data_IF_338265287288
#
_entry.id   IF_338265287288
#
_cell.length_a   1.000
_cell.length_b   1.000
_cell.length_c   1.000
_cell.angle_alpha   90.00
_cell.angle_beta   90.00
_cell.angle_gamma   90.00
#
_symmetry.space_group_name_H-M   'P 1'
#
loop_
_entity.id
_entity.type
_entity.pdbx_description
1 polymer ?
#
# COMPACT_ATOMS: atom_id res chain seq x y z
N UNK A 1 51.15 -45.97 72.94
CA UNK A 1 51.23 -46.81 74.01
C UNK A 1 52.16 -47.85 73.45
N UNK A 2 53.31 -48.19 74.28
CA UNK A 2 54.16 -49.34 74.01
C UNK A 2 53.24 -50.80 74.17
N UNK A 3 53.04 -50.86 72.95
CA UNK A 3 52.07 -52.19 72.61
C UNK A 3 52.84 -53.65 72.59
N UNK A 4 54.27 -53.56 72.11
CA UNK A 4 55.02 -54.57 71.97
C UNK A 4 56.09 -54.50 73.10
N UNK A 5 55.91 -53.77 73.84
CA UNK A 5 57.06 -53.54 75.33
C UNK A 5 58.45 -53.84 74.61
N UNK A 6 59.05 -52.91 73.02
CA UNK A 6 60.45 -52.50 73.09
C UNK A 6 61.01 -51.64 73.20
N UNK A 7 60.24 -50.74 74.15
CA UNK A 7 60.97 -49.31 74.60
C UNK A 7 60.74 -48.18 73.82
N UNK A 8 60.04 -48.58 72.79
CA UNK A 8 60.13 -47.43 71.96
C UNK A 8 58.17 -47.62 71.97
N UNK A 9 57.34 -46.19 72.12
CA UNK A 9 56.21 -45.88 71.94
C UNK A 9 56.09 -45.65 70.25
N UNK A 10 54.77 -46.38 70.03
CA UNK A 10 54.26 -46.13 68.83
C UNK A 10 54.63 -46.07 67.36
N UNK A 11 56.04 -47.04 67.85
CA UNK A 11 56.36 -47.17 66.33
C UNK A 11 56.15 -48.04 65.17
N UNK A 12 56.51 -47.27 64.02
CA UNK A 12 55.46 -47.81 62.70
C UNK A 12 53.91 -47.18 62.61
N UNK A 13 53.42 -46.28 63.05
CA UNK A 13 52.22 -45.61 63.55
C UNK A 13 52.44 -44.21 62.86
N UNK A 14 53.66 -43.73 62.68
CA UNK A 14 53.64 -42.49 61.90
C UNK A 14 53.55 -42.05 60.55
N UNK A 15 52.75 -41.07 60.26
CA UNK A 15 52.61 -40.20 59.46
C UNK A 15 53.13 -38.84 58.83
N UNK A 16 53.07 -38.67 57.92
CA UNK A 16 53.80 -37.76 57.56
C UNK A 16 52.83 -36.66 57.30
N UNK A 17 52.84 -35.70 57.54
CA UNK A 17 52.04 -34.19 57.49
C UNK A 17 52.24 -32.99 57.10
N UNK A 18 51.62 -32.21 55.97
CA UNK A 18 52.38 -31.33 55.07
C UNK A 18 51.84 -30.21 56.14
N UNK A 19 51.98 -29.41 56.17
CA UNK A 19 51.74 -27.72 56.96
C UNK A 19 50.82 -27.25 55.51
N UNK A 20 49.57 -26.68 56.27
CA UNK A 20 48.25 -26.34 55.86
C UNK A 20 48.15 -24.41 56.11
N UNK A 21 49.19 -23.78 55.67
CA UNK A 21 49.61 -22.43 56.13
C UNK A 21 48.25 -21.51 55.82
N UNK A 22 47.68 -21.66 54.34
CA UNK A 22 46.22 -20.37 54.22
C UNK A 22 44.72 -21.32 54.68
N UNK A 23 45.07 -22.76 54.87
CA UNK A 23 43.63 -23.32 55.26
C UNK A 23 42.63 -23.92 54.26
N UNK A 24 43.15 -24.33 53.13
CA UNK A 24 42.72 -25.25 51.90
C UNK A 24 42.34 -26.52 52.00
N UNK A 25 43.01 -27.33 53.26
CA UNK A 25 43.30 -28.40 53.56
C UNK A 25 44.00 -28.86 52.21
N UNK A 26 44.73 -28.48 51.56
CA UNK A 26 46.24 -29.03 50.96
C UNK A 26 47.47 -28.73 51.80
N UNK A 27 48.26 -29.32 51.20
CA UNK A 27 49.58 -28.52 52.49
C UNK A 27 51.43 -28.97 51.29
N UNK A 28 51.89 -28.10 51.99
CA UNK A 28 53.25 -28.43 51.02
C UNK A 28 54.01 -29.47 51.33
N UNK A 29 54.27 -29.92 49.95
CA UNK A 29 55.17 -30.96 49.96
C UNK A 29 56.37 -30.68 51.18
N UNK A 30 57.21 -29.70 51.00
CA UNK A 30 58.81 -29.28 51.28
C UNK A 30 58.67 -28.85 52.56
N UNK A 31 57.05 -28.61 53.35
CA UNK A 31 57.19 -28.65 54.72
C UNK A 31 56.18 -29.32 55.20
N UNK A 32 56.62 -30.86 56.30
CA UNK A 32 56.23 -31.68 56.34
C UNK A 32 56.82 -32.24 58.03
N UNK A 33 56.06 -32.41 58.88
CA UNK A 33 56.64 -33.05 59.92
C UNK A 33 56.32 -34.73 59.94
N UNK A 34 56.63 -35.94 61.26
CA UNK A 34 56.25 -36.47 61.18
C UNK A 34 55.22 -37.09 62.81
N UNK A 35 54.42 -37.51 62.50
CA UNK A 35 53.20 -37.62 63.90
C UNK A 35 53.10 -38.60 63.80
N UNK A 36 51.98 -38.98 64.96
CA UNK A 36 50.91 -40.14 65.19
C UNK A 36 49.87 -39.72 65.14
N UNK A 37 49.62 -38.48 65.34
CA UNK A 37 48.15 -37.84 65.01
C UNK A 37 48.28 -36.35 64.16
N UNK A 38 47.10 -35.91 63.76
CA UNK A 38 47.48 -34.50 62.85
C UNK A 38 47.50 -33.58 63.90
N UNK A 39 48.86 -32.59 63.61
CA UNK A 39 49.50 -31.47 64.45
C UNK A 39 48.23 -30.48 63.99
N UNK A 40 48.25 -29.52 64.99
CA UNK A 40 47.50 -28.50 64.17
C UNK A 40 48.07 -27.17 62.76
N UNK A 41 47.33 -26.80 62.20
CA UNK A 41 47.92 -26.76 60.43
C UNK A 41 48.50 -27.49 59.78
N UNK A 42 48.35 -28.87 60.09
CA UNK A 42 48.90 -29.67 58.90
C UNK A 42 47.87 -30.36 58.70
N UNK A 43 48.03 -30.86 57.26
CA UNK A 43 47.07 -31.86 56.72
C UNK A 43 47.94 -33.08 55.84
N UNK A 44 46.92 -34.01 55.66
CA UNK A 44 47.43 -35.66 55.35
C UNK A 44 47.53 -35.37 53.65
N UNK A 45 47.42 -34.51 52.49
CA UNK A 45 47.60 -34.27 51.91
C UNK A 45 48.34 -33.27 51.59
N UNK A 46 49.22 -33.35 50.20
CA UNK A 46 50.83 -32.91 49.95
C UNK A 46 50.65 -32.32 48.92
N UNK A 47 49.70 -32.18 47.98
CA UNK A 47 49.16 -31.57 46.37
C UNK A 47 49.30 -29.93 46.53
N UNK A 48 49.42 -29.36 47.48
CA UNK A 48 49.30 -27.83 47.16
C UNK A 48 50.18 -27.49 46.21
N UNK A 49 49.95 -26.28 45.22
CA UNK A 49 51.06 -26.19 44.69
C UNK A 49 51.39 -24.34 45.43
N UNK A 50 50.05 -24.20 46.19
CA UNK A 50 50.84 -22.78 46.81
C UNK A 50 50.20 -22.52 47.84
N UNK A 51 51.11 -22.74 48.88
CA UNK A 51 50.88 -23.15 50.51
C UNK A 51 50.52 -21.60 51.14
N UNK A 52 50.49 -20.57 50.29
CA UNK A 52 50.21 -19.18 50.58
C UNK A 52 49.10 -18.85 50.22
N UNK A 53 48.18 -19.50 49.48
CA UNK A 53 47.11 -18.87 48.53
C UNK A 53 46.36 -19.80 48.72
N UNK A 54 44.80 -19.84 49.55
CA UNK A 54 44.00 -20.74 49.62
C UNK A 54 43.13 -21.02 48.20
N UNK A 55 43.68 -20.31 47.05
CA UNK A 55 43.17 -20.76 45.96
C UNK A 55 43.93 -21.37 44.65
N UNK A 56 44.98 -21.86 45.45
CA UNK A 56 45.44 -22.68 44.78
C UNK A 56 46.01 -23.62 45.11
N UNK A 57 44.79 -25.18 44.64
CA UNK A 57 44.85 -25.89 45.21
C UNK A 57 44.39 -27.09 44.04
N UNK A 58 44.78 -28.41 43.97
CA UNK A 58 44.34 -29.30 43.36
C UNK A 58 42.40 -29.14 42.92
N UNK A 59 42.46 -29.49 41.78
CA UNK A 59 41.10 -29.18 41.21
C UNK A 59 40.27 -27.86 41.93
N UNK A 60 40.63 -26.98 42.29
CA UNK A 60 40.11 -26.00 41.84
C UNK A 60 39.57 -25.33 40.67
N UNK A 61 38.65 -24.20 40.58
CA UNK A 61 38.49 -23.53 39.23
C UNK A 61 39.49 -22.83 39.24
N UNK A 62 39.94 -23.18 37.54
CA UNK A 62 40.68 -21.91 36.92
C UNK A 62 40.69 -20.83 36.47
N UNK A 63 41.06 -19.16 36.90
CA UNK A 63 40.26 -18.47 36.44
C UNK A 63 41.54 -17.17 36.04
N UNK A 64 41.31 -16.32 35.56
CA UNK A 64 42.38 -15.18 34.93
C UNK A 64 43.28 -14.46 36.09
N UNK A 65 43.32 -15.02 36.27
CA UNK A 65 44.36 -14.54 37.80
C UNK A 65 45.94 -14.40 37.69
N UNK A 66 46.14 -15.44 36.73
CA UNK A 66 47.88 -15.31 36.14
C UNK A 66 48.62 -16.08 36.94
N UNK A 67 47.70 -16.80 38.20
CA UNK A 67 47.76 -18.22 38.74
C UNK A 67 47.82 -19.67 38.65
N UNK A 68 48.06 -20.42 39.38
CA UNK A 68 47.35 -22.11 38.89
C UNK A 68 46.86 -22.85 39.65
N UNK A 69 45.38 -22.10 39.58
CA UNK A 69 44.29 -22.60 40.65
C UNK A 69 44.39 -23.98 40.90
N UNK A 70 44.71 -24.19 40.09
CA UNK A 70 43.68 -25.72 40.18
C UNK A 70 44.89 -27.25 40.29
N UNK A 71 46.35 -26.55 40.10
CA UNK A 71 47.65 -27.28 40.53
C UNK A 71 48.25 -28.34 38.82
N UNK A 72 47.70 -27.92 37.79
CA UNK A 72 47.78 -28.73 36.98
C UNK A 72 48.92 -28.21 36.05
N UNK A 73 49.41 -27.35 36.51
CA UNK A 73 50.94 -27.14 35.67
C UNK A 73 50.54 -25.98 34.92
N UNK A 74 49.41 -25.62 34.33
CA UNK A 74 48.66 -25.06 33.23
C UNK A 74 48.49 -23.50 34.13
N UNK A 75 48.91 -22.67 33.12
CA UNK A 75 47.71 -21.24 34.16
C UNK A 75 47.17 -20.47 32.40
N UNK A 76 45.93 -19.65 33.03
CA UNK A 76 45.12 -19.27 32.57
C UNK A 76 44.73 -20.25 31.14
N UNK A 77 45.38 -19.15 30.00
CA UNK A 77 44.60 -19.65 28.62
C UNK A 77 45.54 -20.80 28.19
N UNK A 78 46.62 -21.13 28.60
CA UNK A 78 46.91 -22.63 28.93
C UNK A 78 46.37 -23.52 29.46
N UNK A 79 45.38 -23.47 29.99
CA UNK A 79 44.80 -24.40 30.98
C UNK A 79 43.18 -25.10 30.14
N UNK A 80 42.12 -25.80 29.71
CA UNK A 80 41.66 -26.25 29.07
C UNK A 80 40.32 -26.17 30.07
N UNK A 81 40.74 -26.15 31.30
CA UNK A 81 39.42 -26.05 32.66
C UNK A 81 39.23 -24.47 33.04
N UNK A 82 40.01 -23.45 32.31
CA UNK A 82 39.99 -22.33 32.51
C UNK A 82 38.31 -21.56 32.11
N UNK A 83 37.87 -20.91 33.56
CA UNK A 83 36.51 -20.10 33.31
C UNK A 83 36.40 -19.06 33.25
N UNK A 84 37.06 -18.38 32.28
CA UNK A 84 37.12 -17.09 31.25
C UNK A 84 36.42 -16.38 30.89
N UNK A 85 36.44 -14.65 30.46
CA UNK A 85 35.28 -14.26 29.53
C UNK A 85 34.73 -14.88 28.65
N UNK A 86 33.95 -15.33 27.84
CA UNK A 86 33.75 -14.92 26.70
C UNK A 86 33.73 -14.03 25.30
N UNK A 87 34.17 -13.91 24.31
CA UNK A 87 34.56 -13.21 23.38
C UNK A 87 33.98 -13.93 21.94
N UNK A 88 33.50 -13.31 21.28
CA UNK A 88 32.71 -12.81 20.01
C UNK A 88 33.43 -12.41 18.78
N UNK A 89 33.37 -13.29 17.66
CA UNK A 89 34.13 -12.80 16.00
C UNK A 89 33.43 -11.81 16.17
N UNK A 90 34.19 -10.35 15.73
CA UNK A 90 33.81 -9.42 14.87
C UNK A 90 34.70 -9.15 13.69
N UNK A 91 33.73 -9.79 11.86
CA UNK A 91 34.45 -10.06 11.56
C UNK A 91 34.54 -9.26 10.40
N UNK A 92 33.29 -8.44 10.32
CA UNK A 92 33.46 -7.22 9.61
C UNK A 92 34.69 -6.13 10.09
N UNK A 93 34.18 -5.75 11.15
CA UNK A 93 35.47 -4.62 11.87
C UNK A 93 34.78 -3.97 12.43
N UNK A 94 33.56 -3.85 12.41
CA UNK A 94 32.45 -2.98 13.45
C UNK A 94 32.67 -2.02 14.40
N UNK A 95 33.32 -3.40 15.42
CA UNK A 95 33.38 -3.45 16.95
C UNK A 95 31.82 -4.18 17.61
N UNK A 96 30.92 -4.88 17.02
CA UNK A 96 30.01 -5.53 17.62
C UNK A 96 30.52 -7.58 16.71
N UNK A 97 30.05 -8.08 17.85
CA UNK A 97 30.56 -9.58 17.53
C UNK A 97 29.04 -10.04 16.93
N UNK A 98 29.37 -11.27 16.43
CA UNK A 98 28.19 -11.93 15.86
C UNK A 98 28.19 -13.48 17.06
N UNK A 99 26.74 -13.84 17.14
CA UNK A 99 26.45 -14.83 18.39
C UNK A 99 27.17 -16.21 17.16
N UNK A 100 27.51 -16.03 16.54
CA UNK A 100 28.13 -17.75 15.48
C UNK A 100 28.91 -18.39 16.27
N UNK A 101 30.35 -17.22 16.54
CA UNK A 101 31.80 -17.94 16.55
C UNK A 101 32.18 -17.36 17.86
N UNK A 102 32.65 -18.38 18.79
CA UNK A 102 32.87 -17.69 20.24
C UNK A 102 34.37 -17.96 21.08
N UNK A 103 34.92 -17.51 21.43
CA UNK A 103 36.30 -18.07 22.53
C UNK A 103 36.11 -17.65 23.63
N UNK A 104 36.76 -18.64 24.75
CA UNK A 104 36.75 -18.02 26.07
C UNK A 104 38.32 -17.58 26.08
N UNK A 105 38.42 -16.68 26.79
CA UNK A 105 39.75 -15.76 27.12
C UNK A 105 39.99 -14.92 28.08
N UNK A 106 41.17 -14.69 28.96
CA UNK A 106 40.79 -13.45 29.66
C UNK A 106 41.39 -12.50 28.98
N UNK A 107 41.77 -11.91 27.75
CA UNK A 107 41.81 -11.01 27.01
C UNK A 107 40.95 -10.89 25.87
N UNK A 108 40.49 -9.90 25.36
CA UNK A 108 40.01 -10.18 23.94
C UNK A 108 40.90 -10.34 23.06
N UNK A 109 40.75 -11.76 21.82
CA UNK A 109 41.35 -12.11 21.17
C UNK A 109 41.70 -10.98 20.22
N UNK A 110 42.73 -10.97 18.76
CA UNK A 110 42.09 -10.12 18.04
C UNK A 110 41.57 -10.77 17.24
N UNK A 111 40.60 -9.56 16.69
CA UNK A 111 39.11 -9.89 16.19
C UNK A 111 37.99 -10.02 16.93
N UNK A 112 38.60 -9.98 18.33
CA UNK A 112 36.88 -10.42 19.09
C UNK A 112 36.68 -9.56 20.24
N UNK A 113 35.19 -9.18 20.25
CA UNK A 113 34.78 -8.44 21.21
C UNK A 113 33.90 -9.17 22.34
N UNK A 114 33.53 -8.17 23.58
CA UNK A 114 33.12 -8.92 24.29
C UNK A 114 31.10 -9.06 24.54
N UNK A 115 31.18 -8.31 23.16
CA UNK A 115 29.57 -8.06 22.39
C UNK A 115 29.06 -9.72 22.11
N UNK A 116 27.66 -9.36 21.45
CA UNK A 116 27.17 -10.91 20.45
C UNK A 116 25.75 -10.31 20.22
N UNK A 117 25.76 -8.91 19.77
CA UNK A 117 24.68 -8.06 19.66
C UNK A 117 24.72 -7.84 17.98
N UNK A 118 25.47 -7.96 17.15
CA UNK A 118 25.64 -7.69 15.77
C UNK A 118 24.49 -9.13 15.23
N UNK A 119 23.82 -8.12 14.52
CA UNK A 119 22.63 -8.74 12.89
C UNK A 119 22.95 -9.20 11.91
N UNK A 120 24.23 -8.86 11.52
CA UNK A 120 25.14 -9.38 10.36
C UNK A 120 26.84 -9.10 10.86
N UNK A 121 26.89 -10.20 10.97
CA UNK A 121 28.91 -10.00 11.28
C UNK A 121 29.49 -10.32 9.71
N UNK A 122 28.51 -10.06 8.99
CA UNK A 122 29.57 -9.72 7.43
C UNK A 122 29.72 -8.75 6.82
N UNK A 123 28.25 -7.44 7.19
CA UNK A 123 28.46 -6.16 6.70
C UNK A 123 28.45 -5.18 8.49
N UNK A 124 29.74 -4.13 7.53
CA UNK A 124 29.75 -3.43 9.00
C UNK A 124 28.91 -2.37 8.79
N UNK A 125 27.67 -2.20 8.40
CA UNK A 125 27.20 -0.96 8.44
C UNK A 125 25.76 -1.56 9.36
N UNK A 126 25.60 -2.89 9.35
CA UNK A 126 24.73 -3.47 10.08
C UNK A 126 24.49 -3.86 11.90
N UNK A 127 24.38 -2.49 12.69
CA UNK A 127 24.91 -2.92 14.26
C UNK A 127 24.06 -2.57 14.83
N UNK A 128 24.24 -2.36 16.30
CA UNK A 128 23.08 -1.87 17.16
C UNK A 128 23.86 -0.41 17.37
N UNK A 129 22.61 0.46 17.57
CA UNK A 129 22.37 1.78 17.72
C UNK A 129 22.83 2.57 15.80
N UNK A 130 23.14 2.04 14.82
CA UNK A 130 23.33 2.25 13.88
C UNK A 130 22.51 3.40 13.39
N UNK A 131 22.82 4.17 12.57
CA UNK A 131 21.42 4.94 11.52
C UNK A 131 21.12 4.51 10.40
N UNK A 132 19.83 4.30 10.62
CA UNK A 132 19.19 3.76 9.55
C UNK A 132 19.26 4.20 8.24
N UNK A 133 19.58 3.72 7.27
CA UNK A 133 19.34 3.67 5.69
C UNK A 133 18.63 3.64 4.83
N UNK A 134 17.85 3.99 3.90
CA UNK A 134 16.87 3.23 3.30
C UNK A 134 17.63 2.14 1.84
N UNK A 135 18.03 1.27 2.78
CA UNK A 135 18.79 0.12 1.75
C UNK A 135 17.86 -1.25 1.67
N UNK A 136 16.80 -1.58 2.67
CA UNK A 136 16.11 -3.17 2.99
C UNK A 136 16.77 -3.71 4.07
N UNK A 137 17.26 -2.79 4.50
CA UNK A 137 18.30 -3.95 5.67
C UNK A 137 17.99 -3.11 6.85
N UNK A 138 18.37 -3.91 8.07
CA UNK A 138 17.76 -3.54 9.35
C UNK A 138 19.30 -2.99 10.23
N UNK A 139 19.56 -1.78 9.57
CA UNK A 139 21.13 -1.38 10.25
C UNK A 139 21.29 -1.49 11.75
N UNK A 140 20.25 -0.79 12.03
CA UNK A 140 21.11 -0.65 13.83
C UNK A 140 20.02 -2.14 15.02
N UNK A 141 20.22 -3.08 13.77
CA UNK A 141 19.81 -4.26 14.61
C UNK A 141 18.47 -4.33 15.51
N UNK A 142 17.46 -3.15 15.32
CA UNK A 142 16.55 -3.63 16.49
C UNK A 142 15.33 -4.44 16.05
N UNK A 143 15.12 -5.15 14.88
CA UNK A 143 14.27 -5.66 13.95
C UNK A 143 13.35 -5.56 12.80
N UNK A 144 13.65 -4.04 13.03
CA UNK A 144 12.81 -3.30 11.73
C UNK A 144 13.38 -2.40 10.85
N UNK A 145 12.69 -2.72 9.43
CA UNK A 145 13.57 -2.37 8.39
C UNK A 145 13.11 -1.04 8.26
N UNK A 146 14.30 0.01 7.82
CA UNK A 146 14.08 1.51 6.97
C UNK A 146 13.21 1.88 7.84
N UNK A 147 12.95 1.86 9.42
CA UNK A 147 12.39 2.72 10.45
C UNK A 147 12.54 4.46 10.54
N UNK A 148 11.51 4.95 10.22
CA UNK A 148 11.72 6.50 10.36
C UNK A 148 11.94 6.88 9.26
N UNK A 149 11.74 5.81 8.07
CA UNK A 149 12.49 6.67 6.66
C UNK A 149 11.94 6.02 5.51
N UNK A 150 11.15 5.18 6.09
CA UNK A 150 9.51 5.35 5.16
C UNK A 150 8.42 6.37 5.11
N UNK A 151 8.15 6.66 3.93
CA UNK A 151 6.78 7.02 3.92
C UNK A 151 5.77 6.16 3.08
N UNK A 152 4.23 6.87 3.86
CA UNK A 152 3.55 5.70 3.20
C UNK A 152 2.61 6.46 2.09
N UNK A 153 3.29 5.73 0.87
CA UNK A 153 2.24 6.18 -0.13
C UNK A 153 1.26 5.72 -0.67
N UNK A 154 -0.15 6.11 -1.47
CA UNK A 154 -1.19 6.08 -1.85
C UNK A 154 -1.27 5.90 -3.79
N UNK A 155 -1.93 4.42 -3.78
CA UNK A 155 -2.07 4.26 -5.45
C UNK A 155 -2.85 6.00 -5.92
N UNK A 156 -2.54 6.21 -7.20
CA UNK A 156 -2.97 7.48 -7.95
C UNK A 156 -3.46 6.24 -9.34
N UNK A 157 -4.46 5.97 -9.37
CA UNK A 157 -4.91 5.02 -10.67
C UNK A 157 -5.57 5.87 -11.75
N UNK A 158 -5.81 7.17 -11.61
CA UNK A 158 -6.16 7.78 -12.78
C UNK A 158 -5.24 9.32 -12.95
N UNK A 159 -4.23 9.30 -11.96
CA UNK A 159 -3.42 10.45 -12.29
C UNK A 159 -3.28 11.91 -11.97
N UNK A 160 -4.14 11.94 -11.25
CA UNK A 160 -4.96 13.44 -10.91
C UNK A 160 -3.65 13.96 -9.92
N UNK A 161 -2.76 13.36 -8.95
CA UNK A 161 -2.02 13.61 -7.86
C UNK A 161 -2.55 13.06 -6.63
N UNK A 162 -3.95 12.38 -6.64
CA UNK A 162 -4.66 12.26 -5.27
C UNK A 162 -4.23 10.70 -5.24
N UNK A 163 -4.50 10.16 -4.16
CA UNK A 163 -4.22 8.71 -4.03
C UNK A 163 -5.57 8.05 -3.36
N UNK A 164 -5.42 6.78 -3.18
CA UNK A 164 -7.00 5.91 -2.58
C UNK A 164 -6.13 5.39 -1.24
N UNK A 165 -6.81 6.43 0.07
CA UNK A 165 -6.43 5.69 1.33
C UNK A 165 -6.34 4.47 1.39
N UNK A 166 -6.88 3.66 0.88
CA UNK A 166 -7.94 1.77 1.10
C UNK A 166 -6.42 1.47 0.44
N UNK A 167 -5.36 1.68 -0.93
CA UNK A 167 -4.56 1.40 -1.36
C UNK A 167 -3.18 2.08 -1.34
N UNK A 168 -2.76 1.50 -0.04
CA UNK A 168 -1.03 2.39 0.46
C UNK A 168 -0.09 1.19 0.63
N UNK A 169 0.95 1.80 0.20
CA UNK A 169 2.45 0.80 0.50
C UNK A 169 3.33 1.67 0.80
N UNK A 170 4.09 1.23 1.96
CA UNK A 170 5.04 2.07 2.50
C UNK A 170 6.79 1.95 1.42
N UNK A 171 7.16 2.78 1.62
CA UNK A 171 8.39 3.16 1.08
C UNK A 171 9.22 4.73 0.68
N UNK A 172 10.74 4.45 0.81
CA UNK A 172 11.44 5.61 1.10
C UNK A 172 11.18 6.72 -0.10
N UNK A 173 11.17 6.26 -1.51
CA UNK A 173 10.55 7.60 -2.37
C UNK A 173 9.79 7.03 -3.35
N UNK A 174 8.73 7.75 -3.36
CA UNK A 174 7.35 7.66 -4.39
C UNK A 174 7.72 6.54 -5.23
N UNK A 175 6.75 5.70 -5.14
CA UNK A 175 6.23 4.60 -6.32
C UNK A 175 6.25 5.03 -7.19
N UNK A 176 6.50 4.55 -8.78
CA UNK A 176 5.38 5.03 -9.49
C UNK A 176 4.08 4.24 -9.54
N UNK A 177 3.43 5.67 -10.03
CA UNK A 177 1.60 5.41 -9.63
C UNK A 177 1.02 5.34 -8.33
N UNK A 178 2.25 6.46 -7.57
CA UNK A 178 1.81 6.40 -5.88
C UNK A 178 2.02 8.02 -5.39
N UNK A 179 1.37 8.42 -4.54
CA UNK A 179 1.24 9.74 -4.05
C UNK A 179 1.47 9.81 -3.09
N UNK A 180 1.80 10.90 -1.82
CA UNK A 180 1.98 11.07 -0.34
C UNK A 180 0.82 11.79 -0.35
N UNK A 181 -0.13 12.10 -1.18
CA UNK A 181 -1.49 13.10 -0.42
C UNK A 181 -2.64 11.36 -0.53
N UNK A 182 -3.37 11.35 0.43
CA UNK A 182 -4.50 10.64 0.37
C UNK A 182 -6.01 10.49 0.35
N UNK A 183 -6.31 11.74 -0.10
CA UNK A 183 -7.49 12.73 0.15
C UNK A 183 -8.34 12.66 -1.47
N UNK A 184 -7.86 11.53 -1.88
CA UNK A 184 -9.42 11.39 -3.12
C UNK A 184 -10.31 10.57 -2.93
N UNK A 185 -11.49 10.89 -3.23
CA UNK A 185 -12.91 10.51 -3.30
C UNK A 185 -12.97 9.41 -4.10
N UNK A 186 -12.68 9.66 -5.39
CA UNK A 186 -12.99 8.82 -6.65
C UNK A 186 -11.33 8.66 -7.38
N UNK A 187 -10.45 7.69 -6.83
CA UNK A 187 -9.40 6.97 -7.59
C UNK A 187 -9.37 6.12 -8.93
N UNK A 188 -10.77 6.22 -9.71
CA UNK A 188 -10.58 6.08 -10.91
C UNK A 188 -11.36 7.26 -11.68
N UNK A 189 -11.57 8.30 -11.59
CA UNK A 189 -11.56 9.10 -11.88
C UNK A 189 -11.46 10.86 -11.87
N UNK A 190 -10.11 10.88 -12.18
CA UNK A 190 -9.73 12.52 -13.00
C UNK A 190 -9.75 13.53 -12.49
N UNK A 191 -10.93 13.41 -12.61
CA UNK A 191 -11.85 14.42 -11.84
C UNK A 191 -12.61 14.67 -10.58
N UNK A 192 -12.04 13.78 -9.76
CA UNK A 192 -13.13 13.72 -8.29
C UNK A 192 -11.89 13.80 -7.31
N UNK A 193 -11.20 14.85 -7.04
CA UNK A 193 -10.10 15.21 -6.12
C UNK A 193 -10.32 16.66 -5.42
N UNK A 194 -9.53 16.68 -4.13
CA UNK A 194 -9.87 17.79 -3.41
C UNK A 194 -9.60 18.85 -3.92
N UNK A 195 -10.98 20.00 -3.65
CA UNK A 195 -10.67 21.37 -4.09
C UNK A 195 -11.01 21.42 -5.70
N UNK A 196 -10.86 20.18 -6.37
CA UNK A 196 -11.27 20.43 -7.86
C UNK A 196 -12.51 21.89 -7.72
N UNK A 197 -13.24 21.77 -9.30
CA UNK A 197 -14.22 22.67 -9.61
C UNK A 197 -15.31 21.58 -9.43
N UNK A 198 -16.64 21.75 -8.87
CA UNK A 198 -17.52 20.52 -9.30
C UNK A 198 -18.46 21.27 -11.06
N UNK A 199 -18.43 19.99 -11.36
CA UNK A 199 -18.74 20.14 -12.93
C UNK A 199 -20.07 19.84 -13.46
N UNK A 200 -20.68 19.64 -12.19
CA UNK A 200 -22.38 19.52 -12.09
C UNK A 200 -23.04 18.25 -12.58
N UNK A 201 -22.35 17.59 -12.58
CA UNK A 201 -22.70 15.95 -13.45
C UNK A 201 -22.87 14.70 -12.40
N UNK A 202 -23.25 14.96 -11.23
CA UNK A 202 -24.00 14.18 -10.05
C UNK A 202 -22.64 13.57 -9.31
N UNK A 203 -21.37 13.84 -9.41
CA UNK A 203 -20.71 13.36 -8.84
C UNK A 203 -20.53 14.62 -7.56
N UNK A 204 -19.14 14.15 -6.68
CA UNK A 204 -18.68 15.19 -6.17
C UNK A 204 -17.21 15.44 -6.60
N UNK A 205 -16.78 16.11 -7.56
CA UNK A 205 -15.79 16.55 -7.86
C UNK A 205 -14.45 16.95 -7.18
N UNK A 206 -15.01 17.79 -6.68
CA UNK A 206 -14.29 18.45 -5.40
C UNK A 206 -13.64 17.74 -3.82
N UNK A 207 -14.72 16.70 -3.41
CA UNK A 207 -14.30 15.49 -2.63
C UNK A 207 -14.82 16.23 -1.62
N UNK A 208 -15.93 16.77 -0.98
CA UNK A 208 -15.89 18.08 0.17
C UNK A 208 -17.27 16.89 0.79
N UNK A 209 -17.87 16.02 0.26
CA UNK A 209 -19.10 15.35 1.14
C UNK A 209 -20.29 15.47 0.21
N UNK A 210 -20.64 16.43 -0.81
CA UNK A 210 -21.79 17.09 -1.58
C UNK A 210 -21.50 17.43 -2.97
N UNK A 211 -22.45 16.32 -3.63
CA UNK A 211 -22.36 16.69 -4.75
C UNK A 211 -22.79 17.85 -5.14
N UNK A 212 -22.02 18.33 -6.47
CA UNK A 212 -22.88 19.30 -7.37
C UNK A 212 -23.20 21.09 -6.42
N UNK A 213 -22.25 21.21 -5.39
CA UNK A 213 -22.38 22.36 -4.72
C UNK A 213 -21.94 23.79 -5.73
N UNK A 214 -22.75 24.91 -5.03
CA UNK A 214 -22.02 25.82 -5.72
C UNK A 214 -22.03 25.98 -7.49
N UNK A 215 -23.28 25.05 -7.89
CA UNK A 215 -23.58 25.29 -9.21
C UNK A 215 -25.17 26.28 -9.30
N UNK A 216 -24.25 27.08 -8.96
CA UNK A 216 -25.92 28.78 -9.19
C UNK A 216 -25.55 29.10 -10.47
N UNK A 217 -25.99 28.23 -11.14
CA UNK A 217 -26.22 29.11 -12.76
C UNK A 217 -27.13 28.15 -13.98
N UNK A 218 -28.70 28.65 -13.31
CA UNK A 218 -29.41 27.53 -14.44
C UNK A 218 -30.29 26.66 -14.60
N UNK A 219 -31.05 25.85 -13.98
CA UNK A 219 -31.80 24.90 -14.01
C UNK A 219 -32.20 25.07 -15.73
N UNK A 220 -31.84 24.93 -17.10
CA UNK A 220 -32.79 24.71 -17.59
C UNK A 220 -33.49 23.10 -17.40
N UNK A 221 -34.23 23.26 -16.82
CA UNK A 221 -35.60 22.81 -17.08
C UNK A 221 -36.24 22.85 -17.81
N UNK A 222 -35.74 22.21 -19.35
CA UNK A 222 -36.75 21.85 -20.12
C UNK A 222 -37.79 20.74 -19.59
N UNK A 223 -38.12 20.83 -18.33
CA UNK A 223 -38.79 20.28 -17.12
C UNK A 223 -40.51 20.45 -17.73
N UNK A 224 -40.95 19.91 -18.71
CA UNK A 224 -42.09 20.11 -19.22
C UNK A 224 -42.14 18.32 -18.92
N UNK A 225 -42.50 18.24 -17.63
CA UNK A 225 -43.07 17.51 -16.54
C UNK A 225 -44.63 17.21 -17.18
N UNK A 226 -45.29 16.31 -17.97
CA UNK A 226 -46.13 15.47 -18.24
C UNK A 226 -46.99 14.60 -17.21
N UNK A 227 -47.50 14.81 -16.50
CA UNK A 227 -48.21 14.03 -15.68
C UNK A 227 -49.65 13.50 -15.90
N UNK A 228 -50.25 12.81 -16.55
CA UNK A 228 -51.54 12.43 -16.28
C UNK A 228 -52.16 11.28 -14.56
N UNK A 229 -52.66 12.31 -14.16
CA UNK A 229 -53.23 11.37 -13.31
C UNK A 229 -54.63 10.60 -13.39
N UNK A 230 -54.96 9.01 -13.52
CA UNK A 230 -55.53 8.19 -13.44
C UNK A 230 -57.19 9.35 -13.11
N UNK A 231 -58.16 9.01 -14.28
CA UNK A 231 -59.62 8.69 -14.06
C UNK A 231 -59.98 7.20 -14.06
N UNK A 232 -60.13 7.25 -11.62
CA UNK A 232 -61.76 6.02 -11.96
C UNK A 232 -61.99 7.03 -10.73
N UNK A 233 -62.92 6.78 -10.28
CA UNK A 233 -63.45 6.72 -8.73
C UNK A 233 -63.04 5.90 -7.52
N UNK A 234 -62.04 6.31 -7.31
CA UNK A 234 -62.09 6.43 -5.43
C UNK A 234 -60.92 6.61 -4.70
N UNK A 235 -61.06 8.43 -3.92
CA UNK A 235 -60.07 8.47 -3.19
C UNK A 235 -58.46 7.68 -2.64
N UNK A 236 -57.42 8.76 -2.59
CA UNK A 236 -57.44 9.71 -1.55
C UNK A 236 -55.94 10.79 -1.71
N UNK A 237 -55.94 11.74 -1.45
CA UNK A 237 -55.48 12.84 -0.63
C UNK A 237 -53.91 13.14 -0.75
N UNK A 238 -53.63 14.20 -0.90
CA UNK A 238 -52.46 15.29 -1.32
C UNK A 238 -51.82 16.04 0.14
N UNK A 239 -50.15 16.50 -0.71
CA UNK A 239 -49.83 18.23 0.38
C UNK A 239 -49.62 19.31 -0.88
N UNK A 240 -50.70 19.76 -0.48
CA UNK A 240 -50.22 21.53 -1.32
C UNK A 240 -49.82 22.28 -2.58
N UNK A 241 -50.18 23.54 -2.56
CA UNK A 241 -51.44 24.32 -3.65
C UNK A 241 -51.14 24.84 -4.86
N UNK A 242 -51.85 24.51 -5.94
CA UNK A 242 -52.07 25.64 -7.21
C UNK A 242 -53.60 25.54 -6.97
N UNK A 243 -53.63 27.30 -7.17
CA UNK A 243 -54.66 27.86 -7.90
C UNK A 243 -54.97 27.71 -9.21
N UNK A 244 -56.16 27.74 -9.74
CA UNK A 244 -56.11 28.62 -11.53
C UNK A 244 -58.08 28.59 -11.36
N UNK A 245 -58.35 29.83 -12.06
CA UNK A 245 -59.60 30.37 -11.90
C UNK A 245 -60.88 30.01 -12.81
N UNK A 246 -60.38 28.79 -13.95
CA UNK A 246 -61.54 28.00 -14.64
C UNK A 246 -62.42 26.95 -14.73
N UNK A 247 -63.40 27.52 -14.58
CA UNK A 247 -64.37 26.27 -14.29
C UNK A 247 -64.72 25.30 -15.66
N UNK A 248 -64.30 24.15 -15.65
CA UNK A 248 -64.82 23.24 -16.95
C UNK A 248 -66.03 22.43 -16.94
N UNK A 249 -66.88 22.29 -17.69
CA UNK A 249 -67.85 21.25 -17.88
C UNK A 249 -67.78 20.05 -18.72
N UNK A 250 -68.50 18.72 -18.27
CA UNK A 250 -68.52 17.69 -18.66
C UNK A 250 -68.86 17.70 -20.17
N UNK A 251 -67.82 17.20 -21.08
CA UNK A 251 -68.42 16.99 -22.61
C UNK A 251 -67.96 17.98 -23.61
N UNK A 252 -66.93 18.76 -23.02
CA UNK A 252 -66.15 19.67 -24.27
C UNK A 252 -65.05 18.87 -24.36
N UNK A 253 -64.72 19.12 -25.91
CA UNK A 253 -63.70 18.87 -26.38
C UNK A 253 -62.44 19.75 -26.20
N UNK A 254 -60.71 19.85 -25.63
CA UNK A 254 -60.07 20.45 -25.87
C UNK A 254 -59.50 20.38 -26.96
N UNK A 255 -59.60 21.84 -27.26
CA UNK A 255 -59.03 21.93 -28.41
C UNK A 255 -57.70 22.53 -27.67
N UNK A 256 -56.65 21.86 -27.73
CA UNK A 256 -54.54 22.44 -27.96
C UNK A 256 -54.77 23.38 -29.54
N UNK A 257 -54.47 24.36 -29.06
CA UNK A 257 -54.87 25.46 -30.15
C UNK A 257 -52.96 25.40 -30.03
N UNK A 258 -52.81 25.56 -31.23
CA UNK A 258 -50.75 25.50 -31.56
C UNK A 258 -49.86 26.56 -31.43
N UNK A 259 -49.77 26.99 -29.82
CA UNK A 259 -48.54 27.84 -29.09
C UNK A 259 -47.11 27.21 -29.44
N UNK A 260 -46.30 27.43 -29.54
CA UNK A 260 -44.95 26.76 -29.74
C UNK A 260 -44.42 26.17 -28.79
N UNK A 261 -44.64 25.50 -28.12
CA UNK A 261 -44.35 24.26 -27.62
C UNK A 261 -44.94 23.12 -27.26
N UNK A 262 -45.44 22.10 -28.09
CA UNK A 262 -45.78 21.12 -28.69
C UNK A 262 -46.05 21.19 -30.02
N UNK A 263 -45.20 20.11 -30.69
CA UNK A 263 -45.11 19.57 -32.03
C UNK A 263 -45.30 17.99 -32.03
N UNK A 264 -46.66 17.38 -32.21
CA UNK A 264 -46.52 15.39 -32.16
C UNK A 264 -45.72 15.49 -33.84
N UNK A 265 -44.91 14.84 -33.68
CA UNK A 265 -44.34 14.46 -34.80
C UNK A 265 -44.73 13.80 -35.73
N UNK A 266 -46.50 12.68 -35.21
CA UNK A 266 -47.38 11.92 -36.02
C UNK A 266 -48.43 12.35 -35.00
N UNK A 267 -49.30 12.76 -36.05
CA UNK A 267 -50.79 12.37 -35.60
C UNK A 267 -51.64 11.01 -35.20
N UNK A 268 -52.33 11.39 -34.34
CA UNK A 268 -52.44 9.36 -34.10
C UNK A 268 -53.97 9.47 -33.29
N UNK A 269 -54.55 8.34 -33.32
CA UNK A 269 -55.74 8.41 -32.89
C UNK A 269 -56.21 7.20 -31.95
N UNK A 270 -56.38 7.39 -30.54
CA UNK A 270 -56.61 6.34 -29.38
C UNK A 270 -58.37 6.29 -29.68
N UNK A 271 -58.37 5.15 -29.64
CA UNK A 271 -59.85 4.32 -29.40
C UNK A 271 -60.00 4.70 -28.13
N UNK A 272 -61.38 4.51 -27.50
CA UNK A 272 -61.75 4.10 -26.14
C UNK A 272 -61.45 2.81 -26.16
N UNK A 273 -60.56 2.55 -24.80
CA UNK A 273 -59.98 0.92 -24.62
C UNK A 273 -58.99 0.70 -24.75
N UNK A 274 -58.34 1.44 -25.57
CA UNK A 274 -56.66 1.01 -25.85
C UNK A 274 -55.86 1.28 -24.36
N UNK A 275 -55.18 0.22 -24.27
CA UNK A 275 -53.42 0.00 -23.58
C UNK A 275 -52.47 0.27 -24.66
N UNK A 276 -51.75 1.02 -24.34
CA UNK A 276 -50.32 1.40 -25.14
C UNK A 276 -49.26 1.74 -24.24
N UNK A 277 -48.33 1.18 -24.36
CA UNK A 277 -46.76 1.51 -23.25
C UNK A 277 -46.33 2.07 -24.13
N UNK A 278 -45.37 2.94 -23.53
CA UNK A 278 -44.65 4.52 -23.93
C UNK A 278 -43.41 4.09 -23.31
N UNK A 279 -41.93 3.20 -23.88
CA UNK A 279 -40.72 3.83 -22.98
C UNK A 279 -39.87 4.85 -23.27
N UNK A 280 -39.44 5.98 -22.16
CA UNK A 280 -39.01 7.00 -22.74
C UNK A 280 -37.12 6.81 -21.89
N UNK A 281 -36.95 6.84 -23.22
CA UNK A 281 -34.93 6.48 -23.12
C UNK A 281 -34.15 7.56 -22.20
N UNK A 282 -33.37 7.41 -21.24
CA UNK A 282 -32.70 8.52 -20.58
C UNK A 282 -32.02 9.16 -21.36
N UNK A 283 -32.12 10.38 -20.79
CA UNK A 283 -30.56 11.56 -21.33
C UNK A 283 -29.47 11.61 -21.37
N UNK A 284 -29.28 11.34 -22.51
CA UNK A 284 -27.75 11.67 -22.36
C UNK A 284 -27.63 13.22 -22.10
N UNK A 285 -26.74 13.98 -21.21
CA UNK A 285 -26.14 14.64 -21.04
C UNK A 285 -25.37 15.33 -22.31
N UNK A 286 -25.48 16.76 -23.02
CA UNK A 286 -24.92 17.23 -23.59
C UNK A 286 -24.91 18.66 -22.67
N UNK A 287 -23.46 19.14 -22.16
CA UNK A 287 -23.70 20.61 -21.63
C UNK A 287 -22.86 21.27 -22.79
N UNK A 288 -23.64 22.57 -22.49
CA UNK A 288 -22.68 23.71 -23.23
C UNK A 288 -22.79 25.06 -22.21
N UNK A 289 -21.37 25.70 -21.83
CA UNK A 289 -20.37 26.54 -22.45
C UNK A 289 -19.71 27.15 -21.47
N UNK A 290 -18.38 27.38 -21.97
CA UNK A 290 -17.94 28.47 -22.47
C UNK A 290 -16.52 29.19 -23.62
N UNK A 291 -16.76 29.75 -24.84
CA UNK A 291 -15.92 30.33 -25.17
C UNK A 291 -14.99 29.53 -25.99
N UNK A 292 -14.72 28.18 -27.28
CA UNK A 292 -14.09 28.34 -28.31
C UNK A 292 -13.67 27.08 -28.83
N UNK A 293 -13.26 26.22 -27.73
CA UNK A 293 -13.59 24.85 -28.12
C UNK A 293 -14.79 23.90 -27.90
N UNK A 294 -15.36 24.07 -27.04
CA UNK A 294 -17.15 23.24 -26.93
C UNK A 294 -17.66 22.67 -28.30
N UNK A 295 -17.85 23.12 -28.73
CA UNK A 295 -18.75 23.02 -30.18
C UNK A 295 -18.17 22.11 -30.78
N UNK A 296 -16.92 21.34 -31.02
CA UNK A 296 -16.39 19.97 -31.59
C UNK A 296 -16.79 18.80 -30.75
N UNK A 297 -16.91 19.06 -29.13
CA UNK A 297 -17.38 18.22 -28.48
C UNK A 297 -18.45 17.50 -28.47
N UNK A 298 -19.76 18.53 -28.68
CA UNK A 298 -20.95 18.03 -28.93
C UNK A 298 -21.10 16.73 -30.29
N UNK A 299 -19.99 17.62 -31.35
CA UNK A 299 -19.95 16.64 -32.33
C UNK A 299 -19.23 15.39 -32.56
N UNK A 300 -17.97 15.84 -31.86
CA UNK A 300 -17.29 13.88 -31.45
C UNK A 300 -18.04 13.24 -30.47
N UNK A 301 -18.90 13.67 -29.95
CA UNK A 301 -19.29 12.65 -28.96
C UNK A 301 -20.80 12.24 -29.07
N UNK A 302 -21.60 13.18 -30.66
CA UNK A 302 -22.46 12.65 -31.41
C UNK A 302 -21.95 11.54 -32.59
N UNK A 303 -20.47 11.79 -33.15
CA UNK A 303 -19.73 10.93 -33.59
C UNK A 303 -19.26 9.42 -33.21
N UNK A 304 -19.08 9.45 -32.36
CA UNK A 304 -18.77 8.13 -31.24
C UNK A 304 -19.91 7.38 -30.97
N UNK A 305 -21.06 7.72 -30.79
CA UNK A 305 -22.56 7.30 -31.14
C UNK A 305 -23.10 6.54 -32.40
N UNK A 306 -22.42 6.70 -32.97
CA UNK A 306 -22.57 6.13 -34.65
C UNK A 306 -21.87 4.59 -34.29
N UNK A 307 -22.88 4.04 -34.48
CA UNK A 307 -22.76 2.54 -34.75
C UNK A 307 -22.22 1.93 -35.89
N UNK A 308 -20.97 2.32 -35.89
CA UNK A 308 -20.10 1.38 -37.27
C UNK A 308 -18.95 1.09 -36.84
N UNK A 309 -18.25 0.19 -35.38
CA UNK A 309 -17.57 -0.45 -35.13
C UNK A 309 -17.48 -2.07 -35.45
N UNK A 310 -18.38 -2.81 -36.06
CA UNK A 310 -18.17 -3.86 -36.67
C UNK A 310 -17.85 -3.37 -37.80
N UNK A 311 -18.17 -2.30 -38.61
CA UNK A 311 -17.83 -2.11 -39.93
C UNK A 311 -16.31 -1.53 -40.17
N UNK A 312 -15.71 -1.26 -39.23
CA UNK A 312 -14.17 -0.62 -38.72
C UNK A 312 -13.63 -2.15 -38.40
N UNK A 313 -13.99 -2.69 -37.58
CA UNK A 313 -13.21 -3.98 -37.53
C UNK A 313 -12.97 -4.73 -38.94
N UNK A 314 -14.58 -4.88 -39.72
CA UNK A 314 -13.92 -5.99 -41.02
C UNK A 314 -13.04 -5.15 -41.76
N UNK A 315 -12.87 -3.73 -41.61
CA UNK A 315 -11.87 -3.48 -42.62
C UNK A 315 -12.39 -2.61 -43.60
N UNK A 316 -13.78 -2.71 -43.92
CA UNK A 316 -14.55 -2.15 -45.37
C UNK A 316 -14.54 -0.43 -45.17
N UNK A 317 -14.74 -0.17 -46.53
CA UNK A 317 -14.52 1.54 -46.78
C UNK A 317 -16.07 1.84 -46.41
N UNK A 318 -16.30 2.86 -45.95
CA UNK A 318 -17.66 3.46 -45.28
C UNK A 318 -17.80 4.48 -46.57
N UNK A 319 -18.86 4.39 -47.34
CA UNK A 319 -19.37 5.52 -48.14
C UNK A 319 -20.26 6.04 -47.16
N UNK A 320 -20.14 7.90 -47.03
CA UNK A 320 -21.49 8.41 -46.34
C UNK A 320 -21.79 9.68 -47.16
N UNK A 321 -22.76 10.32 -46.66
CA UNK A 321 -23.44 11.20 -47.37
C UNK A 321 -24.23 12.29 -46.26
N UNK A 322 -23.85 13.46 -46.15
CA UNK A 322 -24.56 14.58 -45.61
C UNK A 322 -25.74 15.49 -45.94
N UNK A 323 -26.01 15.26 -46.04
CA UNK A 323 -27.79 15.97 -45.93
C UNK A 323 -27.95 17.27 -44.92
N UNK A 324 -28.43 18.03 -46.16
CA UNK A 324 -29.23 19.38 -45.06
C UNK A 324 -30.55 19.19 -44.49
N UNK A 325 -31.39 20.16 -43.76
CA UNK A 325 -32.76 19.81 -43.51
C UNK A 325 -33.56 19.94 -44.86
N UNK A 326 -33.35 19.59 -46.40
CA UNK A 326 -34.49 20.07 -47.34
C UNK A 326 -33.72 18.36 -48.08
N UNK A 327 -32.94 17.82 -47.11
CA UNK A 327 -32.65 16.46 -47.97
C UNK A 327 -31.71 16.78 -49.34
N UNK A 328 -31.28 17.49 -49.77
CA UNK A 328 -29.83 18.38 -50.45
C UNK A 328 -28.89 17.71 -49.95
N UNK A 329 -27.99 16.60 -50.82
CA UNK A 329 -26.42 16.35 -50.52
C UNK A 329 -25.64 17.51 -50.69
N UNK A 330 -24.76 17.74 -49.40
CA UNK A 330 -24.05 18.51 -49.04
C UNK A 330 -22.79 18.10 -49.30
N UNK A 331 -22.36 16.84 -49.03
CA UNK A 331 -21.19 16.17 -49.45
C UNK A 331 -21.31 14.52 -49.52
N UNK A 332 -21.05 13.89 -50.02
CA UNK A 332 -20.52 12.51 -49.98
C UNK A 332 -19.04 11.80 -50.88
N UNK A 333 -18.47 11.22 -49.87
CA UNK A 333 -17.21 10.61 -50.43
C UNK A 333 -17.33 9.08 -49.77
N UNK A 334 -16.24 8.04 -50.18
CA UNK A 334 -15.35 6.63 -49.63
C UNK A 334 -14.55 6.81 -48.77
N UNK A 335 -14.41 6.68 -47.60
CA UNK A 335 -13.81 6.89 -46.66
C UNK A 335 -13.23 5.45 -46.04
N UNK A 336 -11.75 5.29 -45.92
CA UNK A 336 -10.74 4.29 -45.47
C UNK A 336 -11.17 3.80 -43.72
N UNK A 337 -11.70 2.87 -43.54
CA UNK A 337 -12.13 2.58 -41.67
C UNK A 337 -11.27 3.31 -41.07
N UNK A 338 -9.65 3.05 -40.60
CA UNK A 338 -8.95 3.71 -40.12
C UNK A 338 -8.99 5.47 -39.77
N UNK A 339 -9.57 5.88 -40.63
CA UNK A 339 -9.25 7.28 -40.66
C UNK A 339 -10.88 7.97 -40.64
N UNK A 340 -11.98 7.38 -40.68
CA UNK A 340 -13.19 7.21 -40.73
C UNK A 340 -13.54 8.33 -39.86
N UNK A 341 -13.35 8.73 -38.43
CA UNK A 341 -14.04 9.26 -37.55
C UNK A 341 -13.20 10.55 -37.66
N UNK A 342 -12.15 10.64 -37.92
CA UNK A 342 -11.08 12.03 -38.33
C UNK A 342 -11.64 13.02 -39.84
N UNK A 343 -11.56 11.80 -41.39
CA UNK A 343 -12.28 12.48 -42.19
C UNK A 343 -13.52 13.17 -42.15
N UNK A 344 -14.65 12.57 -41.19
CA UNK A 344 -15.54 13.06 -41.04
C UNK A 344 -15.96 14.01 -40.31
N UNK A 345 -15.20 13.85 -39.14
CA UNK A 345 -14.87 15.75 -38.14
C UNK A 345 -14.38 16.49 -38.95
N UNK A 346 -13.47 16.66 -39.82
CA UNK A 346 -12.71 17.53 -40.93
C UNK A 346 -13.97 17.71 -41.88
N UNK A 347 -14.90 17.31 -42.43
CA UNK A 347 -15.78 17.84 -43.44
C UNK A 347 -16.82 18.51 -42.71
N UNK A 348 -17.18 18.06 -41.12
CA UNK A 348 -18.38 18.39 -40.62
C UNK A 348 -18.12 19.88 -40.56
N UNK A 349 -16.70 20.25 -39.80
CA UNK A 349 -16.15 21.35 -39.36
C UNK A 349 -16.22 22.58 -40.36
N UNK A 350 -16.70 22.16 -41.61
CA UNK A 350 -16.91 23.47 -42.30
C UNK A 350 -18.18 23.65 -42.67
N UNK A 351 -19.27 23.05 -42.06
CA UNK A 351 -20.53 23.63 -42.31
C UNK A 351 -21.42 24.32 -41.29
N UNK A 352 -22.33 25.16 -41.84
CA UNK A 352 -22.25 25.86 -40.63
C UNK A 352 -23.43 25.39 -39.68
N UNK A 353 -23.88 25.98 -38.40
CA UNK A 353 -24.71 25.80 -37.51
C UNK A 353 -25.83 24.92 -38.00
N UNK A 354 -26.37 23.84 -37.62
CA UNK A 354 -27.51 23.02 -38.02
C UNK A 354 -27.57 21.82 -38.13
N UNK A 355 -29.02 21.22 -38.26
CA UNK A 355 -29.48 20.03 -38.64
C UNK A 355 -28.76 19.30 -39.54
N UNK A 356 -28.14 18.22 -39.80
CA UNK A 356 -28.16 17.49 -40.73
C UNK A 356 -28.43 16.17 -40.84
N UNK A 357 -28.48 15.14 -42.21
CA UNK A 357 -28.52 13.56 -41.82
C UNK A 357 -27.56 12.93 -42.45
N UNK A 358 -26.49 12.39 -41.46
CA UNK A 358 -25.58 11.52 -42.11
C UNK A 358 -26.30 10.23 -42.34
N UNK A 359 -26.10 9.51 -44.04
CA UNK A 359 -26.29 8.67 -44.37
C UNK A 359 -24.49 7.78 -44.60
N UNK A 360 -24.52 6.86 -43.90
CA UNK A 360 -23.48 5.69 -43.90
C UNK A 360 -24.02 4.37 -45.04
N UNK A 361 -23.10 3.96 -45.24
CA UNK A 361 -23.47 2.86 -45.99
C UNK A 361 -21.89 1.95 -46.61
N UNK A 362 -22.00 0.52 -46.88
CA UNK A 362 -21.05 -0.31 -47.55
C UNK A 362 -21.02 -1.36 -48.46
N UNK A 363 -20.39 -1.61 -49.56
CA UNK A 363 -20.32 -2.43 -50.63
C UNK A 363 -21.37 -3.60 -50.06
N UNK A 364 -20.97 -3.81 -48.60
CA UNK A 364 -21.98 -5.32 -48.47
C UNK A 364 -23.52 -5.04 -48.59
N UNK A 365 -24.04 -3.76 -48.36
CA UNK A 365 -25.35 -3.29 -48.27
C UNK A 365 -25.57 -3.02 -46.89
N UNK A 366 -24.87 -2.88 -45.79
CA UNK A 366 -24.94 -2.51 -44.79
C UNK A 366 -25.23 -0.93 -44.50
N UNK A 367 -26.39 -0.24 -43.58
CA UNK A 367 -27.21 1.09 -43.65
C UNK A 367 -26.95 1.85 -42.33
N UNK A 368 -26.29 2.96 -42.18
CA UNK A 368 -26.90 3.75 -40.84
C UNK A 368 -26.74 5.10 -41.11
N UNK A 369 -28.47 5.58 -40.71
CA UNK A 369 -28.76 6.96 -40.67
C UNK A 369 -28.80 7.31 -39.23
N UNK A 370 -28.35 8.77 -39.19
CA UNK A 370 -27.55 9.53 -37.67
C UNK A 370 -28.34 11.22 -37.94
N UNK A 371 -29.05 11.50 -37.29
CA UNK A 371 -28.72 12.71 -37.16
C UNK A 371 -27.92 13.46 -36.04
N UNK A 372 -27.23 14.54 -36.86
CA UNK A 372 -26.31 15.69 -36.90
C UNK A 372 -26.70 16.58 -36.10
N UNK A 373 -26.51 17.43 -35.18
CA UNK A 373 -26.68 18.64 -34.44
C UNK A 373 -25.18 19.46 -34.40
N UNK A 374 -24.88 20.20 -35.58
CA UNK A 374 -23.64 21.54 -35.65
C UNK A 374 -24.26 22.61 -34.52
N UNK A 375 -23.94 22.64 -33.59
CA UNK A 375 -23.68 24.43 -33.02
C UNK A 375 -22.47 25.31 -32.96
N UNK A 376 -22.91 26.16 -34.32
CA UNK A 376 -21.82 26.97 -34.57
C UNK A 376 -22.08 28.08 -33.83
#
# INVERSE_FOLDING_TARGET
QDNNCDGQVDEGLTQIWYADADGDNHGDINNSITDCTQPAGYVSDNTDCDDSDPNNFPGNTEICDGQDNDCDSLIDEQDPDLVGNIYYLDADGDSYGGNSTSQMACTPPPGYVSNNIDCDDNDPDNFPDNTEVCDGQDNNCDGQIDEGLVTIWYADFDGDTYGDINNSISACTQPAGYVSDNTDCDDNNVFNFPGNAEICDGQDNNCNGLADEGCSGVYYCNGDSLDVNSITQNSFHAMDYITSDAVINNGQNILFTSGNDIDLDMNFEVKPGAVFEVAIADCVVLSFRDESEDQFISMRNQLQNIDVEEWIQRGEKIQFEVLNNKNENIFSAEIPHDSFYQILEEKLNILDGGVYMLNLSTQRGDHNTSRIVLLK
#
